data_IF_248734113081
#
_entry.id   IF_248734113081
#
_cell.length_a   1.000
_cell.length_b   1.000
_cell.length_c   1.000
_cell.angle_alpha   90.00
_cell.angle_beta   90.00
_cell.angle_gamma   90.00
#
_symmetry.space_group_name_H-M   'P 1'
#
loop_
_entity.id
_entity.type
_entity.pdbx_description
1 polymer ?
#
# COMPACT_ATOMS: atom_id res chain seq x y z
N UNK A 1 -4.78 9.47 2.67
CA UNK A 1 -5.72 8.04 2.62
C UNK A 1 -5.09 6.94 3.53
N UNK A 2 -6.54 6.90 4.72
CA UNK A 2 -6.44 6.29 6.15
C UNK A 2 -6.54 4.69 5.39
N UNK A 3 -5.60 4.09 6.75
CA UNK A 3 -6.13 2.10 6.61
C UNK A 3 -6.24 1.76 7.30
N UNK A 4 -6.62 2.60 9.25
CA UNK A 4 -6.87 1.90 9.69
C UNK A 4 -8.07 3.25 10.31
N UNK A 5 -8.50 3.03 11.36
CA UNK A 5 -9.49 3.58 12.16
C UNK A 5 -8.48 4.59 13.06
N UNK A 6 -7.12 4.24 13.51
CA UNK A 6 -6.15 5.29 14.25
C UNK A 6 -5.75 6.34 13.31
N UNK A 7 -5.19 5.96 12.06
CA UNK A 7 -4.74 7.19 10.85
C UNK A 7 -5.79 7.56 10.46
N UNK A 8 -7.30 7.38 10.26
CA UNK A 8 -8.52 8.10 10.03
C UNK A 8 -8.80 9.34 10.76
N UNK A 9 -8.45 9.19 12.33
CA UNK A 9 -8.75 10.21 13.26
C UNK A 9 -7.17 10.68 13.29
N UNK A 10 -5.85 10.33 13.11
CA UNK A 10 -4.79 11.19 13.22
C UNK A 10 -4.23 12.06 12.15
N UNK A 11 -4.76 11.34 10.70
CA UNK A 11 -4.50 12.12 9.33
C UNK A 11 -5.45 12.81 8.84
N UNK A 12 -7.04 12.75 9.45
CA UNK A 12 -7.71 14.29 9.53
C UNK A 12 -7.77 15.50 10.07
N UNK A 13 -7.17 14.61 11.71
CA UNK A 13 -6.93 16.05 12.52
C UNK A 13 -5.73 17.26 12.04
N UNK A 14 -4.08 16.34 11.63
CA UNK A 14 -3.18 16.77 10.82
C UNK A 14 -3.73 17.63 9.63
N UNK A 15 -4.68 16.91 8.90
CA UNK A 15 -5.12 17.52 7.35
C UNK A 15 -6.13 18.96 7.82
N UNK A 16 -6.48 18.90 9.13
CA UNK A 16 -7.56 20.31 9.14
C UNK A 16 -6.66 21.04 9.79
N UNK A 17 -5.71 20.93 10.20
CA UNK A 17 -4.03 21.50 11.07
C UNK A 17 -3.57 22.28 9.77
N UNK A 18 -3.62 21.62 8.88
CA UNK A 18 -2.54 22.02 7.84
C UNK A 18 -2.86 23.28 7.47
N UNK A 19 -1.70 24.55 7.07
CA UNK A 19 -2.20 25.54 6.50
C UNK A 19 -2.56 25.65 4.78
N UNK A 20 -2.21 24.54 4.69
CA UNK A 20 -2.32 24.50 3.24
C UNK A 20 -3.61 23.54 2.70
N UNK A 21 -4.57 23.65 1.48
CA UNK A 21 -5.77 23.26 1.31
C UNK A 21 -5.68 21.27 1.25
N UNK A 22 -6.15 20.83 1.93
CA UNK A 22 -5.55 19.15 1.92
C UNK A 22 -6.52 18.33 1.06
N UNK A 23 -6.70 17.54 0.49
CA UNK A 23 -7.58 16.60 0.20
C UNK A 23 -7.55 14.73 0.28
N UNK A 24 -8.85 15.11 1.75
CA UNK A 24 -8.52 13.71 2.46
C UNK A 24 -9.35 12.62 1.71
N UNK A 25 -9.10 11.25 1.13
CA UNK A 25 -9.49 10.72 0.15
C UNK A 25 -9.68 9.51 1.04
N UNK A 26 -11.00 8.80 1.05
CA UNK A 26 -11.57 7.42 2.05
C UNK A 26 -11.95 6.51 1.18
N UNK A 27 -11.98 5.39 2.29
CA UNK A 27 -12.55 3.94 1.21
C UNK A 27 -13.88 3.55 1.75
N UNK A 28 -15.01 3.72 1.22
CA UNK A 28 -16.24 3.84 1.75
C UNK A 28 -16.49 2.40 1.82
N UNK A 29 -15.65 1.24 2.29
CA UNK A 29 -15.68 -0.22 2.21
C UNK A 29 -14.81 -0.67 3.29
N UNK A 30 -14.16 0.97 4.25
CA UNK A 30 -13.44 0.54 5.32
C UNK A 30 -14.53 1.06 6.90
N UNK A 31 -15.17 1.57 5.99
CA UNK A 31 -15.92 2.15 7.30
C UNK A 31 -16.67 1.46 7.93
N UNK A 32 -16.69 0.20 7.89
CA UNK A 32 -17.34 -0.78 8.67
C UNK A 32 -16.16 -1.28 9.76
N UNK A 33 -14.66 -1.41 9.22
CA UNK A 33 -13.52 -1.41 9.96
C UNK A 33 -13.70 -1.56 11.54
N UNK A 34 -13.24 -1.75 12.18
CA UNK A 34 -13.08 -1.75 13.87
C UNK A 34 -11.59 -1.79 13.86
N UNK A 35 -11.20 -1.04 15.27
CA UNK A 35 -9.50 -0.99 15.00
C UNK A 35 -8.94 -0.23 16.50
N UNK A 36 -8.60 0.08 17.36
CA UNK A 36 -7.95 0.06 18.35
C UNK A 36 -7.61 2.08 17.92
N UNK A 37 -7.92 2.83 18.15
CA UNK A 37 -8.30 4.54 18.02
C UNK A 37 -7.89 5.12 19.56
N UNK A 38 -6.44 5.86 19.67
CA UNK A 38 -6.12 6.76 20.73
C UNK A 38 -6.96 7.33 21.23
N UNK A 39 -7.06 7.55 22.59
CA UNK A 39 -8.09 8.50 23.26
C UNK A 39 -7.85 9.61 23.73
N UNK A 40 -6.28 10.05 23.45
CA UNK A 40 -5.87 11.55 23.01
C UNK A 40 -6.82 12.35 22.28
N UNK A 41 -7.11 13.48 22.85
CA UNK A 41 -7.56 14.57 21.93
C UNK A 41 -6.74 15.53 21.26
N UNK A 42 -5.33 14.76 21.53
CA UNK A 42 -4.65 15.90 20.28
C UNK A 42 -4.07 14.82 19.50
N UNK A 43 -4.26 13.38 19.50
CA UNK A 43 -3.26 12.68 18.77
C UNK A 43 -3.75 12.74 17.54
N UNK A 44 -2.86 12.80 16.44
CA UNK A 44 -2.50 13.13 15.27
C UNK A 44 -1.22 12.28 14.61
N UNK A 45 -1.33 11.89 12.98
CA UNK A 45 -0.20 11.23 12.23
C UNK A 45 -0.16 12.70 11.39
N UNK A 46 1.42 12.39 11.47
CA UNK A 46 2.10 13.40 10.44
C UNK A 46 1.94 13.70 9.32
N UNK A 47 1.63 14.28 8.44
CA UNK A 47 1.69 14.05 6.91
C UNK A 47 2.67 13.63 6.13
N UNK A 48 3.16 12.87 4.91
CA UNK A 48 4.47 12.75 4.47
C UNK A 48 5.15 11.58 5.00
N UNK A 49 4.68 10.69 6.28
CA UNK A 49 5.74 9.86 6.80
C UNK A 49 4.71 8.49 6.75
N UNK A 50 4.97 7.55 6.36
CA UNK A 50 4.95 6.02 6.34
C UNK A 50 4.73 5.36 6.96
N UNK A 51 3.92 4.50 6.96
CA UNK A 51 3.97 3.48 8.17
C UNK A 51 4.40 1.96 7.83
N UNK A 52 5.07 1.39 8.54
CA UNK A 52 5.80 -0.17 8.50
C UNK A 52 4.68 -0.91 9.01
N UNK A 53 3.38 -1.57 7.96
CA UNK A 53 2.60 -2.31 9.24
C UNK A 53 2.81 -3.26 8.96
N UNK A 54 3.85 -4.12 8.61
CA UNK A 54 4.72 -5.16 9.04
C UNK A 54 6.31 -5.15 8.67
N UNK A 55 7.29 -5.90 9.87
CA UNK A 55 8.31 -5.80 8.58
C UNK A 55 8.87 -7.23 7.97
N UNK A 56 9.79 -7.49 7.10
CA UNK A 56 9.92 -8.40 6.78
C UNK A 56 10.87 -8.28 5.50
N UNK A 57 11.64 -9.58 4.85
CA UNK A 57 13.21 -9.66 4.68
C UNK A 57 13.36 -9.42 3.03
N UNK A 58 12.06 -10.49 2.86
CA UNK A 58 12.55 -11.19 0.91
C UNK A 58 11.97 -10.53 0.08
N UNK A 59 10.67 -9.30 0.81
CA UNK A 59 9.67 -8.80 -0.35
C UNK A 59 9.48 -7.56 0.41
N UNK A 60 8.99 -6.40 -0.53
CA UNK A 60 8.48 -5.15 -0.01
C UNK A 60 7.15 -5.14 -0.48
N UNK A 61 6.01 -5.02 0.26
CA UNK A 61 4.45 -4.56 -0.58
C UNK A 61 3.86 -3.11 -0.13
N UNK A 62 4.14 -2.26 -1.02
CA UNK A 62 3.83 -1.16 -1.20
C UNK A 62 2.20 -0.93 -1.34
N UNK A 63 1.28 -1.06 0.11
CA UNK A 63 -0.27 -0.64 -0.55
C UNK A 63 -0.62 0.80 0.44
N UNK A 64 -1.76 1.08 -0.27
CA UNK A 64 -2.39 2.03 0.27
C UNK A 64 -3.83 1.97 0.97
N UNK A 65 -4.58 2.44 1.68
CA UNK A 65 -5.79 2.11 1.95
C UNK A 65 -6.80 0.75 2.26
N UNK A 66 -7.47 0.80 1.22
CA UNK A 66 -7.91 -0.88 1.20
C UNK A 66 -7.09 -1.87 0.84
N UNK A 67 -6.14 -1.61 -0.51
CA UNK A 67 -5.22 -2.79 -0.09
C UNK A 67 -4.24 -2.64 0.94
N UNK A 68 -4.00 -2.17 2.05
CA UNK A 68 -2.87 -2.74 3.39
C UNK A 68 -3.90 -3.52 3.83
N UNK A 69 -5.00 -4.01 4.27
CA UNK A 69 -5.38 -5.20 4.88
C UNK A 69 -5.37 -6.12 4.20
N UNK A 70 -5.46 -5.90 2.53
CA UNK A 70 -5.21 -7.63 1.76
C UNK A 70 -3.61 -7.78 1.69
N UNK A 71 -2.88 -6.70 1.80
CA UNK A 71 -1.45 -7.09 1.77
C UNK A 71 -1.18 -7.66 2.69
N UNK A 72 -1.48 -7.30 4.13
CA UNK A 72 -1.33 -7.91 5.28
C UNK A 72 -1.72 -9.28 4.90
N UNK A 73 -2.78 -10.11 4.54
CA UNK A 73 -3.51 -11.13 4.06
C UNK A 73 -2.25 -11.88 3.76
N UNK A 74 -1.91 -11.21 2.37
CA UNK A 74 -1.26 -12.00 1.48
C UNK A 74 0.44 -12.23 1.90
N UNK A 75 0.96 -11.49 2.89
CA UNK A 75 1.99 -11.81 3.85
C UNK A 75 1.77 -12.72 4.63
N UNK A 76 0.93 -12.90 5.54
CA UNK A 76 0.33 -13.93 6.26
C UNK A 76 0.79 -15.48 5.33
N UNK A 77 -0.11 -15.03 4.23
CA UNK A 77 -0.02 -16.64 2.99
C UNK A 77 1.44 -17.12 2.63
N UNK A 78 2.03 -16.00 2.37
CA UNK A 78 3.69 -16.11 2.30
C UNK A 78 4.54 -16.27 3.15
N UNK A 79 4.14 -16.17 4.29
CA UNK A 79 5.07 -16.56 5.45
C UNK A 79 5.13 -18.02 5.87
N UNK A 80 3.51 -18.46 5.35
CA UNK A 80 3.29 -20.08 5.92
C UNK A 80 4.94 -20.90 4.38
N UNK A 81 4.99 -19.47 3.17
CA UNK A 81 5.68 -20.71 2.09
C UNK A 81 7.04 -20.10 2.88
N UNK A 82 7.34 -19.80 3.59
CA UNK A 82 8.86 -19.24 3.82
C UNK A 82 9.16 -17.61 3.34
N UNK A 83 8.22 -16.94 2.42
CA UNK A 83 8.48 -15.86 2.23
C UNK A 83 8.17 -15.04 3.40
N UNK A 84 8.91 -14.09 3.97
CA UNK A 84 8.61 -12.73 4.79
C UNK A 84 8.60 -11.41 3.98
N UNK A 85 7.63 -11.06 3.96
CA UNK A 85 7.36 -9.91 3.78
C UNK A 85 7.25 -8.62 4.29
N UNK A 86 7.92 -7.77 4.01
CA UNK A 86 7.62 -6.13 4.69
C UNK A 86 6.47 -5.42 3.87
N UNK A 87 5.23 -4.63 4.75
CA UNK A 87 4.09 -4.03 4.04
C UNK A 87 4.34 -2.81 5.04
N UNK A 88 4.04 -1.77 3.41
CA UNK A 88 4.80 0.14 3.86
C UNK A 88 2.84 0.28 3.08
N UNK A 89 2.27 0.95 4.32
CA UNK A 89 1.46 2.00 3.71
C UNK A 89 1.78 3.60 3.78
N UNK A 90 2.02 4.32 2.74
CA UNK A 90 2.74 5.31 2.38
C UNK A 90 1.55 6.18 3.18
N UNK A 91 0.02 5.80 3.89
CA UNK A 91 -0.24 6.62 4.20
C UNK A 91 -0.46 8.08 3.60
N UNK A 92 0.22 8.91 2.35
CA UNK A 92 -0.06 10.13 1.89
C UNK A 92 0.38 9.93 0.37
N UNK A 93 -0.56 10.60 -0.17
CA UNK A 93 0.08 10.60 -1.69
C UNK A 93 1.01 11.64 -2.33
N UNK A 94 0.83 12.92 -1.65
CA UNK A 94 1.27 13.97 -1.79
C UNK A 94 1.58 14.77 -0.43
N UNK A 95 3.00 15.07 0.51
CA UNK A 95 4.30 14.42 -0.01
C UNK A 95 3.95 13.00 -0.02
N UNK A 96 4.90 12.24 -0.76
CA UNK A 96 4.97 10.35 -0.64
C UNK A 96 6.12 10.58 0.13
N UNK A 97 6.18 9.79 1.22
CA UNK A 97 7.48 9.21 1.79
C UNK A 97 8.35 8.48 1.06
N UNK A 98 8.87 8.49 -0.15
CA UNK A 98 9.48 7.85 -1.03
C UNK A 98 10.90 6.91 -0.27
N UNK A 99 11.45 7.72 0.44
CA UNK A 99 12.87 7.51 1.04
C UNK A 99 12.12 6.14 2.28
N UNK A 100 11.56 6.26 2.84
CA UNK A 100 10.97 4.60 3.74
C UNK A 100 10.71 3.48 2.85
N UNK A 101 10.02 3.70 1.48
CA UNK A 101 10.04 2.61 0.61
C UNK A 101 11.35 2.25 0.07
N UNK A 102 12.01 3.09 -0.47
CA UNK A 102 13.38 2.92 -0.92
C UNK A 102 14.58 2.21 0.08
N UNK A 103 14.29 2.96 1.16
CA UNK A 103 14.75 2.14 2.53
C UNK A 103 14.87 0.65 2.36
N UNK A 104 13.35 0.15 2.18
CA UNK A 104 12.50 -0.95 2.29
C UNK A 104 13.03 -1.86 1.36
N UNK A 105 13.22 -1.32 -0.11
CA UNK A 105 13.47 -1.65 -0.90
C UNK A 105 14.93 -2.36 -1.41
N UNK A 106 15.68 -1.74 -0.68
CA UNK A 106 17.08 -1.86 -0.67
C UNK A 106 17.32 -2.97 0.01
N UNK A 107 16.45 -3.01 1.10
CA UNK A 107 17.01 -4.44 1.96
C UNK A 107 16.26 -5.72 1.57
N UNK A 108 15.19 -5.30 1.02
CA UNK A 108 14.27 -6.98 0.34
C UNK A 108 14.60 -7.28 -0.97
N UNK A 109 15.22 -6.41 -1.56
CA UNK A 109 15.35 -6.13 -3.04
C UNK A 109 14.30 -6.48 -4.20
N UNK A 110 13.29 -6.92 -3.53
CA UNK A 110 12.43 -7.27 -4.40
C UNK A 110 11.11 -6.33 -4.17
N UNK A 111 10.10 -6.21 -4.75
CA UNK A 111 8.45 -5.00 -4.54
C UNK A 111 7.72 -5.00 -5.55
N UNK A 112 6.45 -5.03 -5.00
CA UNK A 112 4.87 -4.99 -5.42
C UNK A 112 4.32 -3.89 -5.07
N UNK A 113 3.88 -2.91 -5.93
CA UNK A 113 3.11 -1.72 -5.65
C UNK A 113 1.93 -2.13 -6.00
N UNK A 114 1.05 -2.13 -4.79
CA UNK A 114 -0.75 -2.55 -4.97
C UNK A 114 -1.46 -1.58 -4.65
N UNK A 115 -2.68 -1.30 -5.65
CA UNK A 115 -3.34 -0.48 -5.64
C UNK A 115 -4.78 -0.79 -6.49
N UNK A 116 -5.73 -0.32 -5.74
CA UNK A 116 -7.31 -0.35 -5.96
C UNK A 116 -7.55 0.09 -7.52
N UNK A 117 -6.85 1.38 -7.78
CA UNK A 117 -7.37 2.38 -9.44
C UNK A 117 -6.60 1.64 -10.84
N UNK A 118 -6.85 2.38 -11.61
CA UNK A 118 -6.72 2.13 -12.95
C UNK A 118 -4.69 2.12 -12.75
N UNK A 119 -4.48 0.79 -13.56
CA UNK A 119 -2.90 0.82 -14.15
C UNK A 119 -2.31 2.14 -14.78
N UNK A 120 -3.12 2.44 -15.69
CA UNK A 120 -2.38 3.66 -16.37
C UNK A 120 -3.15 4.77 -16.13
N UNK A 121 -1.73 5.74 -15.89
CA UNK A 121 -1.71 6.90 -14.86
C UNK A 121 -1.99 6.66 -13.12
N UNK A 122 -1.78 5.60 -13.16
CA UNK A 122 -1.92 5.40 -11.18
C UNK A 122 -0.83 5.36 -10.21
N UNK A 123 -1.09 6.27 -9.14
CA UNK A 123 0.13 6.48 -8.42
C UNK A 123 1.40 5.43 -8.20
N UNK A 124 0.44 4.31 -8.26
CA UNK A 124 1.80 2.82 -8.47
C UNK A 124 3.13 3.21 -9.45
N UNK A 125 2.55 4.20 -10.82
CA UNK A 125 3.18 4.17 -11.68
C UNK A 125 4.88 5.14 -11.51
N UNK A 126 4.16 6.21 -10.63
CA UNK A 126 5.05 6.94 -9.73
C UNK A 126 5.88 6.68 -9.29
N UNK A 127 5.10 5.75 -7.81
CA UNK A 127 6.19 4.84 -6.77
C UNK A 127 7.03 4.23 -7.39
N UNK A 128 6.79 3.66 -9.13
CA UNK A 128 7.81 2.48 -9.36
C UNK A 128 9.03 3.43 -10.02
N UNK A 129 8.35 4.43 -10.92
CA UNK A 129 9.68 5.24 -11.49
C UNK A 129 10.79 5.59 -10.02
N UNK A 130 10.36 6.14 -8.83
CA UNK A 130 11.45 6.85 -7.95
C UNK A 130 11.82 5.42 -7.37
N UNK A 131 11.32 3.97 -7.46
CA UNK A 131 12.45 3.44 -6.97
C UNK A 131 13.23 3.18 -8.08
N UNK A 132 12.78 2.98 -9.75
CA UNK A 132 14.02 2.79 -10.77
C UNK A 132 15.17 3.95 -10.34
N UNK A 133 14.73 5.22 -10.37
CA UNK A 133 15.32 6.05 -10.19
C UNK A 133 16.55 6.56 -8.92
N UNK A 134 16.15 5.75 -7.73
CA UNK A 134 16.99 5.73 -6.91
C UNK A 134 17.29 4.19 -5.86
N UNK A 135 16.78 2.92 -6.40
CA UNK A 135 17.38 1.84 -5.78
C UNK A 135 17.41 0.56 -7.14
N UNK A 136 17.42 0.69 -8.57
CA UNK A 136 17.83 0.30 -9.21
C UNK A 136 18.94 -1.00 -9.48
N UNK A 137 19.81 -0.58 -8.40
CA UNK A 137 21.26 -1.16 -8.48
C UNK A 137 20.76 -2.12 -7.43
N UNK A 138 19.62 -2.46 -6.21
CA UNK A 138 19.53 -3.03 -5.13
C UNK A 138 18.09 -3.90 -5.72
N UNK A 139 17.72 -3.97 -7.31
CA UNK A 139 16.70 -4.96 -7.75
C UNK A 139 16.98 -6.11 -8.24
N UNK A 140 16.70 -7.01 -7.47
CA UNK A 140 16.44 -8.72 -8.22
C UNK A 140 15.65 -8.91 -8.99
N UNK A 141 14.65 -8.06 -9.01
CA UNK A 141 13.56 -8.47 -10.10
C UNK A 141 13.12 -7.03 -10.33
N UNK A 142 12.37 -7.07 -11.71
CA UNK A 142 11.71 -5.56 -11.92
C UNK A 142 10.10 -5.34 -10.94
N UNK A 143 10.15 -3.66 -11.07
CA UNK A 143 8.98 -3.56 -9.85
C UNK A 143 7.83 -4.32 -10.93
N UNK A 144 6.75 -5.23 -9.75
CA UNK A 144 5.76 -5.76 -10.04
C UNK A 144 4.55 -4.58 -9.35
N UNK A 145 3.49 -3.99 -10.62
CA UNK A 145 2.25 -3.25 -9.91
C UNK A 145 1.46 -4.63 -10.14
N UNK A 146 0.57 -4.46 -9.15
CA UNK A 146 -1.29 -5.06 -8.84
C UNK A 146 -1.85 -4.27 -8.60
N UNK A 147 -2.94 -3.68 -9.85
CA UNK A 147 -3.54 -2.71 -10.33
C UNK A 147 -5.18 -3.17 -10.35
N UNK A 148 -5.78 -2.18 -10.18
CA UNK A 148 -7.21 -2.81 -10.72
C UNK A 148 -7.55 -3.16 -11.89
N UNK A 149 -8.81 -3.66 -12.53
CA UNK A 149 -9.13 -4.01 -13.78
C UNK A 149 -9.21 -2.90 -15.13
N UNK A 150 -8.87 -2.38 -15.76
CA UNK A 150 -8.48 -0.82 -16.93
C UNK A 150 -10.29 -0.97 -17.28
N UNK A 151 -10.87 -1.16 -16.44
CA UNK A 151 -12.48 -1.24 -16.99
C UNK A 151 -13.35 -0.26 -15.80
N UNK A 152 -14.16 0.64 -16.65
CA UNK A 152 -15.24 1.24 -15.91
C UNK A 152 -15.99 -0.06 -14.51
N UNK A 153 -15.49 1.03 -13.34
CA UNK A 153 -16.04 -0.16 -11.80
C UNK A 153 -17.37 -0.64 -12.35
N UNK A 154 -17.84 -1.93 -12.17
CA UNK A 154 -19.07 -2.38 -12.49
C UNK A 154 -20.12 -2.22 -11.15
N UNK A 155 -21.31 -1.68 -11.34
CA UNK A 155 -22.09 -2.04 -10.22
C UNK A 155 -22.64 -3.25 -9.21
N UNK A 156 -22.24 -4.12 -10.43
CA UNK A 156 -22.74 -5.77 -9.86
C UNK A 156 -21.44 -6.32 -8.68
N UNK A 157 -21.68 -6.20 -7.90
CA UNK A 157 -21.10 -7.10 -6.94
C UNK A 157 -19.71 -7.99 -7.31
N UNK A 158 -20.38 -8.65 -8.17
CA UNK A 158 -19.36 -10.10 -8.41
C UNK A 158 -18.68 -9.78 -9.46
N UNK A 159 -18.63 -8.34 -10.19
CA UNK A 159 -18.04 -7.93 -11.24
C UNK A 159 -16.78 -6.64 -10.49
N UNK A 160 -17.35 -5.69 -9.53
CA UNK A 160 -16.89 -5.50 -8.94
C UNK A 160 -15.72 -6.21 -7.92
N UNK A 161 -15.35 -7.15 -7.52
CA UNK A 161 -15.11 -7.88 -6.71
C UNK A 161 -13.52 -8.80 -7.74
N UNK A 162 -14.24 -8.74 -8.93
CA UNK A 162 -13.47 -8.98 -10.04
C UNK A 162 -12.27 -7.56 -10.90
N UNK A 163 -12.95 -6.47 -10.52
CA UNK A 163 -12.07 -5.52 -11.04
C UNK A 163 -11.19 -4.44 -9.81
N UNK A 164 -11.19 -5.14 -8.65
CA UNK A 164 -10.35 -4.55 -7.80
C UNK A 164 -9.22 -6.08 -6.92
N UNK A 165 -8.42 -6.30 -7.26
CA UNK A 165 -7.20 -6.59 -6.90
C UNK A 165 -7.92 -7.72 -5.30
N UNK A 166 -7.75 -8.54 -5.16
CA UNK A 166 -7.18 -9.12 -3.88
C UNK A 166 -6.22 -10.21 -3.51
N UNK A 167 -6.38 -10.78 -2.24
CA UNK A 167 -4.88 -11.47 -2.14
C UNK A 167 -3.79 -12.14 -3.01
N UNK A 168 -4.83 -12.99 -3.52
CA UNK A 168 -4.41 -14.06 -4.57
C UNK A 168 -3.65 -13.69 -5.63
N UNK A 169 -3.75 -12.48 -6.16
CA UNK A 169 -3.21 -11.76 -7.07
C UNK A 169 -1.70 -10.65 -6.35
N UNK A 170 -1.84 -10.31 -5.34
CA UNK A 170 -0.94 -10.20 -4.27
C UNK A 170 0.21 -11.34 -4.23
N UNK A 171 -0.09 -12.25 -3.81
CA UNK A 171 0.53 -13.84 -3.57
C UNK A 171 1.18 -14.28 -4.90
N UNK A 172 0.63 -13.90 -5.95
CA UNK A 172 1.25 -14.49 -7.10
C UNK A 172 1.73 -13.70 -7.66
N UNK A 173 2.30 -12.35 -7.60
CA UNK A 173 2.80 -11.14 -8.07
C UNK A 173 3.91 -11.41 -7.10
N UNK A 174 3.71 -11.60 -5.66
CA UNK A 174 4.93 -11.77 -4.90
C UNK A 174 6.07 -12.99 -4.89
N UNK A 175 5.28 -14.27 -5.60
CA UNK A 175 6.02 -15.38 -5.80
C UNK A 175 6.59 -15.29 -7.38
N UNK A 176 6.52 -14.61 -8.56
CA UNK A 176 6.69 -14.35 -9.52
C UNK A 176 7.75 -13.80 -9.35
N UNK A 177 8.04 -12.51 -8.80
CA UNK A 177 9.48 -11.84 -8.26
C UNK A 177 10.25 -12.13 -7.50
N UNK A 178 9.79 -13.27 -6.78
CA UNK A 178 11.26 -14.07 -5.87
C UNK A 178 11.19 -15.17 -6.55
N UNK A 179 11.08 -15.58 -7.61
CA UNK A 179 11.21 -16.76 -8.75
C UNK A 179 10.38 -17.82 -8.12
N UNK A 180 9.68 -17.84 -7.43
CA UNK A 180 9.25 -19.25 -6.94
C UNK A 180 8.58 -20.16 -7.45
N UNK A 181 8.16 -21.33 -8.26
CA UNK A 181 7.73 -22.39 -8.80
C UNK A 181 6.47 -22.52 -8.62
#
# INVERSE_FOLDING_TARGET
MPSTPADAKGLLKSAIRDDDPVIFIEQERMYGNKGEVPDDTDFTVPLGVADVKREGTDATIVARSLMVPVALKAAEVLEKEGVSCEVIDPRTIRPLDIDTIVESVKQTNRVVVAEESHPFCGVGAEISAEIMTRAFDYLDAPVRRVSGADVPMPYAKNLEERAIPGVEQLVAAVREIAYMD
#
